data_IF_538830007847
#
_entry.id   IF_538830007847
#
_cell.length_a   1.000
_cell.length_b   1.000
_cell.length_c   1.000
_cell.angle_alpha   90.00
_cell.angle_beta   90.00
_cell.angle_gamma   90.00
#
_symmetry.space_group_name_H-M   'P 1'
#
loop_
_entity.id
_entity.type
_entity.pdbx_description
1 polymer ?
#
# COMPACT_ATOMS: atom_id res chain seq x y z
N UNK A 1 -13.25 20.14 6.49
CA UNK A 1 -12.20 20.65 8.20
C UNK A 1 -10.75 20.89 7.88
N UNK A 2 -10.03 21.39 8.32
CA UNK A 2 -8.77 21.63 8.15
C UNK A 2 -7.52 20.51 8.00
N UNK A 3 -7.86 19.39 8.90
CA UNK A 3 -7.23 18.03 8.75
C UNK A 3 -7.26 17.39 7.74
N UNK A 4 -8.44 17.23 6.81
CA UNK A 4 -8.83 16.93 5.52
C UNK A 4 -7.97 17.73 4.80
N UNK A 5 -8.09 18.80 4.53
CA UNK A 5 -7.21 19.65 3.90
C UNK A 5 -5.58 19.43 3.39
N UNK A 6 -4.71 18.96 5.14
CA UNK A 6 -3.75 19.07 5.18
C UNK A 6 -3.20 17.75 4.47
N UNK A 7 -4.00 16.50 4.69
CA UNK A 7 -4.04 15.11 3.75
C UNK A 7 -4.36 15.39 1.93
N UNK A 8 -5.16 16.26 2.07
CA UNK A 8 -4.84 16.54 0.59
C UNK A 8 -3.46 16.95 0.13
N UNK A 9 -3.61 18.06 0.59
CA UNK A 9 -1.97 18.66 0.34
C UNK A 9 -0.92 17.33 -0.08
N UNK A 10 -0.97 16.59 1.78
CA UNK A 10 0.12 15.58 1.42
C UNK A 10 -0.20 14.35 0.47
N UNK A 11 -1.33 14.61 0.09
CA UNK A 11 -1.51 13.65 -1.27
C UNK A 11 -0.87 14.01 -2.41
N UNK A 12 -1.06 15.43 -2.96
CA UNK A 12 -0.86 16.07 -4.11
C UNK A 12 1.03 15.78 -3.75
N UNK A 13 1.77 15.88 -3.13
CA UNK A 13 3.26 16.35 -2.84
C UNK A 13 3.42 14.66 -2.61
N UNK A 14 2.95 13.76 -2.29
CA UNK A 14 3.14 12.50 -2.09
C UNK A 14 3.23 11.61 -3.50
N UNK A 15 2.74 12.37 -4.30
CA UNK A 15 2.68 11.99 -5.60
C UNK A 15 3.99 12.33 -6.39
N UNK A 16 4.01 14.10 -6.26
CA UNK A 16 5.17 14.20 -6.96
C UNK A 16 6.45 13.89 -6.56
N UNK A 17 6.12 13.00 -5.06
CA UNK A 17 7.96 12.54 -4.82
C UNK A 17 7.91 11.10 -5.33
N UNK A 18 6.57 10.51 -5.61
CA UNK A 18 6.72 9.40 -6.53
C UNK A 18 7.37 9.60 -8.17
N UNK A 19 6.74 10.45 -8.72
CA UNK A 19 7.35 10.89 -9.89
C UNK A 19 8.90 11.17 -9.88
N UNK A 20 9.17 12.26 -9.27
CA UNK A 20 10.46 12.61 -8.80
C UNK A 20 11.26 11.44 -8.58
N UNK A 21 11.29 10.43 -7.94
CA UNK A 21 12.05 9.31 -7.47
C UNK A 21 12.15 8.80 -8.90
N UNK A 22 11.08 7.74 -9.38
CA UNK A 22 11.17 7.41 -10.35
C UNK A 22 11.84 7.54 -11.69
N UNK A 23 11.53 9.02 -12.19
CA UNK A 23 12.37 9.54 -13.02
C UNK A 23 13.82 10.02 -12.83
N UNK A 24 14.35 10.36 -11.48
CA UNK A 24 15.50 10.42 -11.16
C UNK A 24 16.94 9.02 -12.00
N UNK A 25 16.11 8.15 -11.43
CA UNK A 25 16.90 6.46 -11.55
C UNK A 25 16.60 5.99 -13.11
N UNK A 26 15.44 6.69 -14.24
CA UNK A 26 14.72 5.73 -14.98
C UNK A 26 14.38 4.59 -14.53
N UNK A 27 13.56 4.17 -13.62
CA UNK A 27 13.80 2.84 -12.89
C UNK A 27 12.08 2.99 -11.68
N UNK A 28 11.01 2.03 -12.01
CA UNK A 28 10.37 2.36 -10.51
C UNK A 28 8.74 2.34 -11.07
N UNK A 29 8.23 1.82 -9.98
CA UNK A 29 6.33 1.78 -10.42
C UNK A 29 5.51 2.74 -10.29
N UNK A 30 5.43 3.69 -10.91
CA UNK A 30 4.92 4.93 -10.61
C UNK A 30 3.24 4.30 -11.24
N UNK A 31 2.64 3.66 -11.62
CA UNK A 31 1.41 3.58 -11.74
C UNK A 31 0.56 3.00 -10.34
N UNK A 32 1.03 1.70 -9.87
CA UNK A 32 0.81 1.35 -8.63
C UNK A 32 0.84 2.41 -7.59
N UNK A 33 1.95 2.72 -7.57
CA UNK A 33 2.13 4.06 -6.25
C UNK A 33 1.26 5.17 -6.37
N UNK A 34 0.98 5.54 -7.40
CA UNK A 34 -0.13 7.14 -7.71
C UNK A 34 -1.59 6.39 -7.18
N UNK A 35 -2.24 4.96 -7.73
CA UNK A 35 -3.25 4.63 -7.58
C UNK A 35 -3.25 4.06 -6.13
N UNK A 36 -2.67 4.32 -5.34
CA UNK A 36 -2.60 4.06 -3.86
C UNK A 36 -2.15 5.05 -2.83
N UNK A 37 -2.12 5.99 -3.51
CA UNK A 37 -1.75 7.35 -2.91
C UNK A 37 -2.27 7.67 -1.63
N UNK A 38 -3.70 7.84 -2.07
CA UNK A 38 -4.57 8.63 -1.13
C UNK A 38 -5.06 7.37 0.45
N UNK A 39 -4.29 5.95 0.44
CA UNK A 39 -4.77 4.91 0.91
C UNK A 39 -3.48 5.25 2.14
N UNK A 40 -2.06 5.37 1.39
CA UNK A 40 -1.33 5.32 2.56
C UNK A 40 -1.26 6.52 3.16
N UNK A 41 -1.68 7.70 2.70
CA UNK A 41 -1.86 9.13 3.34
C UNK A 41 -3.20 8.55 4.56
N UNK A 42 -4.20 8.56 4.28
CA UNK A 42 -5.06 8.28 5.05
C UNK A 42 -4.71 7.05 6.01
N UNK A 43 -3.63 5.85 6.13
CA UNK A 43 -3.42 4.55 6.88
C UNK A 43 -2.53 5.23 7.83
N UNK A 44 -1.29 5.79 7.59
CA UNK A 44 -0.26 6.47 8.07
C UNK A 44 -0.53 7.48 8.93
N UNK A 45 -1.97 8.37 8.85
CA UNK A 45 -2.08 9.48 9.06
C UNK A 45 -3.12 9.71 9.68
N UNK A 46 -4.39 8.74 9.66
CA UNK A 46 -5.71 8.49 10.48
C UNK A 46 -5.67 7.55 10.63
N UNK A 47 -5.75 5.82 10.58
CA UNK A 47 -5.98 4.81 10.42
C UNK A 47 -5.27 4.05 11.71
N UNK A 48 -3.85 4.01 11.44
CA UNK A 48 -2.92 3.33 12.04
C UNK A 48 -2.76 3.96 13.57
N UNK A 49 -3.03 3.22 14.34
CA UNK A 49 -2.14 3.76 16.16
C UNK A 49 -0.51 3.44 16.30
N UNK A 50 -0.23 4.33 15.69
CA UNK A 50 1.36 4.41 15.74
C UNK A 50 2.11 4.80 16.82
N UNK A 51 3.23 4.44 17.44
CA UNK A 51 4.11 5.04 18.09
C UNK A 51 4.97 5.78 17.63
N UNK A 52 5.47 6.92 18.80
CA UNK A 52 6.82 7.83 18.41
C UNK A 52 7.74 6.85 18.18
N UNK A 53 8.74 7.18 16.74
CA UNK A 53 10.17 6.18 16.90
C UNK A 53 9.54 5.11 16.03
N UNK A 54 10.43 4.25 15.95
CA UNK A 54 10.25 3.06 15.17
C UNK A 54 11.01 2.15 15.98
N UNK A 55 10.03 0.39 16.24
CA UNK A 55 10.60 -0.51 16.64
C UNK A 55 10.62 -1.57 15.71
N UNK A 56 10.92 -2.54 15.71
CA UNK A 56 10.95 -3.59 14.89
C UNK A 56 10.27 -4.97 15.31
N UNK A 57 9.98 -5.17 16.49
CA UNK A 57 9.05 -5.61 17.30
C UNK A 57 7.79 -5.02 17.30
N UNK A 58 7.53 -3.99 17.33
CA UNK A 58 6.27 -3.10 16.81
C UNK A 58 4.77 -3.44 18.15
N UNK A 59 5.43 -3.47 19.18
CA UNK A 59 4.82 -3.96 20.46
C UNK A 59 3.83 -2.81 20.84
N UNK A 60 2.82 -2.87 20.87
CA UNK A 60 1.59 -2.13 21.36
C UNK A 60 1.10 -0.98 20.33
N UNK A 61 1.40 -1.22 18.84
CA UNK A 61 1.02 -0.16 18.07
C UNK A 61 0.81 -1.40 16.79
N UNK A 62 -0.10 -0.46 15.43
CA UNK A 62 -0.84 -1.18 14.62
C UNK A 62 0.63 -1.37 13.57
N UNK A 63 0.30 -2.63 12.87
CA UNK A 63 1.40 -2.69 11.79
C UNK A 63 1.07 -2.97 10.54
N UNK A 64 2.07 -2.48 9.51
CA UNK A 64 1.41 -2.83 8.21
C UNK A 64 2.74 -3.85 7.55
N UNK A 65 1.97 -3.92 6.23
CA UNK A 65 3.17 -4.94 5.63
C UNK A 65 2.60 -4.69 3.57
N UNK A 66 3.61 -4.35 3.08
CA UNK A 66 3.63 -4.30 2.04
C UNK A 66 3.52 -5.44 1.11
N UNK A 67 2.70 -5.81 0.53
CA UNK A 67 3.18 -7.56 -0.01
C UNK A 67 3.34 -7.38 -1.70
N UNK A 68 2.70 -6.10 -2.20
CA UNK A 68 2.99 -5.50 -3.45
C UNK A 68 4.12 -5.18 -3.58
N UNK A 69 5.20 -4.80 -3.26
CA UNK A 69 6.33 -4.31 -2.53
C UNK A 69 6.93 -3.50 -3.92
N UNK A 70 6.60 -3.97 -5.18
CA UNK A 70 6.99 -2.95 -6.34
C UNK A 70 6.43 -1.46 -6.19
N UNK A 71 5.65 -1.49 -5.69
CA UNK A 71 5.32 0.02 -4.91
C UNK A 71 5.95 0.63 -4.62
N UNK A 72 6.85 0.63 -3.83
CA UNK A 72 7.77 0.95 -2.94
C UNK A 72 8.09 2.76 -3.22
N UNK A 73 7.90 3.25 -4.14
CA UNK A 73 7.49 5.10 -3.94
C UNK A 73 6.97 5.62 -3.32
N UNK A 74 5.50 4.67 -3.12
CA UNK A 74 4.60 5.70 -2.40
C UNK A 74 4.60 5.33 -0.62
N UNK A 75 5.06 4.22 -0.53
CA UNK A 75 5.51 4.07 0.80
C UNK A 75 6.40 4.16 1.42
N UNK A 76 7.47 4.72 0.51
CA UNK A 76 8.73 5.64 1.13
C UNK A 76 8.55 6.97 1.02
N UNK A 77 8.04 7.15 0.11
CA UNK A 77 7.24 9.03 0.48
C UNK A 77 6.62 9.06 1.59
N UNK A 78 5.80 8.14 1.80
CA UNK A 78 4.91 8.78 3.11
C UNK A 78 5.47 8.35 4.19
N UNK A 79 6.53 7.31 4.27
CA UNK A 79 6.96 6.90 6.03
C UNK A 79 8.02 8.06 5.57
N UNK A 80 8.85 8.88 4.92
CA UNK A 80 9.56 10.23 5.07
C UNK A 80 8.80 11.04 5.33
N UNK A 81 7.89 11.50 5.01
CA UNK A 81 6.93 12.55 5.29
C UNK A 81 5.92 12.52 7.04
N UNK A 82 6.56 11.04 7.04
CA UNK A 82 5.71 10.47 8.41
C UNK A 82 6.95 10.94 9.74
N UNK A 83 8.53 11.10 8.99
CA UNK A 83 9.35 10.81 9.61
C UNK A 83 10.16 10.29 10.29
N UNK A 84 9.93 8.75 9.53
CA UNK A 84 10.22 7.54 10.28
C UNK A 84 11.90 7.82 9.51
N UNK A 85 12.34 8.20 8.50
CA UNK A 85 13.65 8.98 7.94
C UNK A 85 13.48 10.18 7.21
N UNK A 86 14.72 10.69 6.94
CA UNK A 86 15.07 11.95 6.46
C UNK A 86 14.53 11.80 5.02
N UNK A 87 13.55 13.15 4.64
CA UNK A 87 12.98 12.91 2.98
C UNK A 87 14.18 13.62 2.06
N UNK A 88 15.42 13.98 2.24
CA UNK A 88 15.95 13.98 1.08
C UNK A 88 16.83 12.23 1.31
N UNK A 89 16.32 11.41 1.91
CA UNK A 89 16.81 10.46 1.36
C UNK A 89 15.89 9.52 0.40
N UNK A 90 14.74 10.29 -0.37
CA UNK A 90 13.98 9.85 -1.40
C UNK A 90 14.75 10.02 -2.64
N UNK A 91 15.57 10.69 -2.35
CA UNK A 91 16.51 11.19 -3.70
C UNK A 91 17.94 10.12 -4.29
N UNK A 92 17.80 9.25 -3.38
CA UNK A 92 18.66 7.78 -3.26
C UNK A 92 18.29 7.09 -3.91
N UNK A 93 16.50 6.52 -3.67
CA UNK A 93 15.90 5.70 -4.56
C UNK A 93 16.38 4.93 -5.27
N UNK A 94 16.44 3.24 -5.44
CA UNK A 94 17.04 2.59 -6.22
C UNK A 94 18.56 3.03 -6.85
N UNK A 95 19.25 3.52 -6.01
CA UNK A 95 20.85 3.92 -6.20
C UNK A 95 21.35 3.04 -5.31
N UNK A 96 23.02 2.58 -6.15
CA UNK A 96 24.14 1.75 -5.17
C UNK A 96 23.93 2.11 -3.55
N UNK A 97 23.90 1.37 -2.82
CA UNK A 97 24.43 2.11 -1.11
C UNK A 97 23.59 2.40 -0.54
N UNK A 98 22.15 2.66 -1.32
CA UNK A 98 20.81 3.18 -0.55
C UNK A 98 19.49 2.26 -0.18
N UNK A 99 19.27 2.96 1.10
CA UNK A 99 18.30 2.47 2.30
C UNK A 99 16.86 2.24 1.47
N UNK A 100 16.40 2.81 0.27
CA UNK A 100 15.49 2.95 -0.34
C UNK A 100 15.47 2.00 -1.48
N UNK A 101 15.97 0.42 -1.34
CA UNK A 101 15.71 -0.33 -2.51
C UNK A 101 14.61 -0.30 -3.28
N UNK A 102 14.92 -1.02 -4.70
CA UNK A 102 13.65 -1.19 -5.75
C UNK A 102 12.52 -2.37 -5.32
N UNK A 103 12.30 -2.66 -3.87
CA UNK A 103 11.49 -3.45 -3.58
C UNK A 103 11.97 -3.13 -1.94
N UNK A 104 11.34 -3.02 -1.18
CA UNK A 104 11.27 -3.07 0.75
C UNK A 104 12.24 -4.30 0.89
N UNK A 105 13.12 -3.97 2.08
CA UNK A 105 14.29 -4.72 2.27
C UNK A 105 14.59 -4.17 4.00
N UNK A 106 14.77 -5.20 4.54
CA UNK A 106 15.37 -4.62 6.24
C UNK A 106 16.59 -4.91 6.51
N UNK A 107 17.08 -5.58 5.19
CA UNK A 107 19.03 -5.60 5.12
C UNK A 107 19.30 -4.34 5.68
N UNK A 108 18.77 -3.30 5.20
CA UNK A 108 19.56 -1.77 5.43
C UNK A 108 19.06 -1.01 6.32
N UNK A 109 17.93 -1.43 7.15
CA UNK A 109 18.00 -0.73 8.43
C UNK A 109 16.48 0.29 8.24
N UNK A 110 15.99 0.02 7.03
CA UNK A 110 15.37 1.51 6.67
C UNK A 110 13.89 1.31 7.95
N UNK A 111 13.48 2.65 8.65
CA UNK A 111 12.88 2.44 10.03
C UNK A 111 11.30 2.20 8.96
N UNK A 112 10.53 1.26 9.48
CA UNK A 112 9.23 1.48 8.98
C UNK A 112 9.33 -0.03 8.41
N UNK A 113 9.82 -0.16 7.10
CA UNK A 113 9.69 -1.72 6.78
C UNK A 113 9.94 -2.81 7.89
N UNK A 114 9.24 -3.55 7.59
CA UNK A 114 9.41 -4.85 8.85
C UNK A 114 9.37 -5.60 7.93
N UNK A 115 9.32 -6.30 6.81
CA UNK A 115 9.65 -7.05 5.62
C UNK A 115 10.50 -7.12 4.46
N UNK A 116 11.56 -8.24 3.99
CA UNK A 116 11.69 -7.87 2.36
C UNK A 116 10.33 -8.17 2.09
N UNK A 117 10.04 -7.21 0.63
CA UNK A 117 8.75 -7.89 0.05
C UNK A 117 9.32 -7.72 -1.72
N UNK A 118 8.32 -7.90 -2.08
CA UNK A 118 8.51 -7.75 -3.96
C UNK A 118 8.45 -9.27 -4.38
N UNK A 119 8.81 -10.20 -3.92
CA UNK A 119 7.71 -11.44 -4.24
C UNK A 119 6.78 -11.79 -4.59
N UNK A 120 5.73 -11.43 -5.59
CA UNK A 120 4.21 -11.67 -5.08
C UNK A 120 3.63 -12.82 -4.39
N UNK A 121 2.70 -12.56 -3.46
CA UNK A 121 2.25 -13.50 -1.94
C UNK A 121 2.52 -14.17 -0.66
N UNK A 122 3.76 -13.23 -0.80
CA UNK A 122 4.63 -13.15 0.46
C UNK A 122 3.97 -12.89 1.67
N UNK A 123 3.61 -11.58 1.39
CA UNK A 123 2.88 -10.68 2.69
C UNK A 123 2.06 -10.60 3.31
N UNK A 124 1.17 -11.69 2.62
CA UNK A 124 -0.38 -11.98 3.65
C UNK A 124 0.71 -13.24 4.69
N UNK A 125 1.23 -14.00 4.58
CA UNK A 125 1.73 -15.39 4.96
C UNK A 125 2.61 -14.72 6.37
N UNK A 126 3.53 -13.53 6.13
CA UNK A 126 4.04 -12.82 7.08
C UNK A 126 3.41 -12.03 8.08
N UNK A 127 2.39 -11.47 7.27
CA UNK A 127 1.65 -10.64 8.48
C UNK A 127 0.95 -11.27 9.18
N UNK A 128 0.38 -12.41 8.71
CA UNK A 128 -0.51 -13.51 9.82
C UNK A 128 0.76 -14.07 10.62
N UNK A 129 1.32 -14.45 10.66
CA UNK A 129 2.55 -14.51 11.96
C UNK A 129 2.55 -13.42 12.82
N UNK A 130 2.36 -12.16 12.28
CA UNK A 130 2.41 -10.92 13.35
C UNK A 130 1.35 -10.36 14.01
N UNK A 131 0.04 -11.27 12.93
CA UNK A 131 -0.90 -11.14 13.83
C UNK A 131 -0.89 -12.25 14.97
N UNK A 132 -0.65 -13.27 14.64
CA UNK A 132 -1.16 -14.24 15.73
C UNK A 132 -0.02 -13.81 17.11
N UNK A 133 1.55 -13.49 16.61
CA UNK A 133 2.08 -13.38 17.52
C UNK A 133 1.50 -12.32 18.81
N UNK A 134 0.74 -11.31 18.08
CA UNK A 134 0.10 -10.33 18.91
C UNK A 134 -1.28 -10.82 19.69
N UNK A 135 -1.96 -11.45 19.55
CA UNK A 135 -2.77 -12.25 20.25
C UNK A 135 -2.20 -13.04 21.26
N UNK A 136 -0.90 -13.98 21.06
CA UNK A 136 -0.80 -14.34 21.80
C UNK A 136 0.01 -13.75 22.83
N UNK A 137 0.52 -12.84 22.65
CA UNK A 137 1.12 -11.25 23.47
C UNK A 137 0.02 -10.89 24.05
N UNK A 138 -1.25 -10.71 24.36
CA UNK A 138 -2.44 -10.07 24.41
C UNK A 138 -2.37 -8.41 23.34
N UNK A 139 -1.62 -8.40 22.97
CA UNK A 139 -1.23 -6.87 21.94
C UNK A 139 -2.98 -6.64 21.21
N UNK A 140 -3.85 -5.74 21.70
CA UNK A 140 -4.52 -5.61 21.10
C UNK A 140 -4.77 -5.19 19.89
N UNK A 141 -3.63 -4.67 19.25
CA UNK A 141 -3.17 -3.81 17.62
C UNK A 141 -3.45 -4.38 16.77
N UNK A 142 -3.77 -3.87 15.76
CA UNK A 142 -4.10 -4.60 14.07
C UNK A 142 -2.95 -4.77 13.44
N UNK A 143 -2.98 -5.09 12.55
CA UNK A 143 -2.52 -6.15 11.22
C UNK A 143 -2.90 -5.16 10.34
N UNK A 144 -2.19 -4.75 9.21
CA UNK A 144 -3.12 -4.07 8.20
C UNK A 144 -2.00 -4.57 6.57
N UNK A 145 -2.73 -4.89 5.72
CA UNK A 145 -1.93 -5.18 4.48
C UNK A 145 -2.55 -4.77 3.18
N UNK A 146 -1.42 -4.69 1.98
CA UNK A 146 -1.93 -4.00 0.79
C UNK A 146 -1.22 -5.38 -0.29
N UNK A 147 -2.37 -5.55 -0.68
CA UNK A 147 -1.65 -6.71 -2.24
C UNK A 147 -2.43 -5.66 -3.37
N UNK A 148 -1.97 -6.33 -4.05
CA UNK A 148 -2.56 -5.88 -5.70
C UNK A 148 -3.47 -7.13 -6.40
N UNK A 149 -4.44 -6.94 -7.00
CA UNK A 149 -5.60 -8.10 -7.07
C UNK A 149 -4.72 -9.11 -8.73
N UNK A 150 -3.71 -8.31 -9.40
CA UNK A 150 -2.65 -9.55 -9.67
C UNK A 150 -1.96 -10.42 -8.81
N UNK A 151 -1.43 -9.82 -7.73
CA UNK A 151 -0.68 -10.81 -7.00
C UNK A 151 -1.83 -11.92 -6.72
N UNK A 152 -2.77 -11.45 -6.55
CA UNK A 152 -3.88 -12.91 -5.84
C UNK A 152 -4.17 -13.87 -6.62
N UNK A 153 -3.03 -13.78 -7.69
CA UNK A 153 -2.88 -15.06 -8.55
C UNK A 153 -1.96 -15.97 -8.40
N UNK A 154 -1.10 -15.32 -7.47
CA UNK A 154 -0.32 -16.27 -6.60
C UNK A 154 -1.02 -17.32 -5.88
N UNK A 155 -0.94 -18.73 -5.71
CA UNK A 155 -1.23 -19.61 -4.76
C UNK A 155 -1.18 -19.55 -3.37
N UNK A 156 -0.23 -19.03 -3.09
CA UNK A 156 0.54 -18.48 -1.75
C UNK A 156 -0.55 -17.36 -0.92
N UNK A 157 -1.27 -16.41 -1.71
CA UNK A 157 -1.65 -15.70 -1.10
C UNK A 157 -3.45 -17.24 -0.27
N UNK A 158 -3.55 -17.76 -1.45
CA UNK A 158 -4.82 -18.58 -1.18
C UNK A 158 -4.83 -19.58 0.03
N UNK A 159 -3.48 -19.83 0.37
CA UNK A 159 -3.19 -20.56 1.45
C UNK A 159 -2.97 -19.85 2.64
N UNK A 160 -2.67 -18.66 2.73
CA UNK A 160 -3.02 -17.64 3.46
C UNK A 160 -4.11 -17.01 4.13
N UNK A 161 -4.83 -17.20 3.00
CA UNK A 161 -6.05 -16.32 3.05
C UNK A 161 -6.97 -17.57 3.97
N UNK A 162 -7.18 -19.28 3.43
CA UNK A 162 -7.69 -20.08 3.65
C UNK A 162 -7.07 -20.23 5.45
N UNK A 163 -6.03 -20.34 5.28
CA UNK A 163 -5.66 -20.21 7.11
C UNK A 163 -5.98 -19.32 8.35
N UNK A 164 -6.12 -17.89 7.65
CA UNK A 164 -6.29 -16.75 8.48
C UNK A 164 -8.05 -17.11 9.25
N UNK A 165 -9.01 -17.26 8.19
CA UNK A 165 -9.99 -17.42 8.75
C UNK A 165 -10.31 -19.03 9.35
N UNK A 166 -9.68 -19.91 8.73
CA UNK A 166 -9.93 -21.44 9.91
C UNK A 166 -8.51 -21.04 11.39
N UNK A 167 -8.34 -20.42 11.44
CA UNK A 167 -7.42 -20.20 12.82
C UNK A 167 -7.71 -18.14 13.71
N UNK A 168 -9.07 -18.04 13.03
CA UNK A 168 -10.20 -16.79 13.28
C UNK A 168 -8.89 -15.49 13.58
N UNK A 169 -8.24 -15.73 12.92
CA UNK A 169 -7.06 -14.19 12.92
C UNK A 169 -8.12 -13.23 12.49
N UNK A 170 -8.63 -12.50 13.50
CA UNK A 170 -9.70 -11.37 13.15
C UNK A 170 -9.25 -10.11 13.77
N UNK A 171 -7.74 -9.75 14.00
CA UNK A 171 -6.90 -8.65 13.55
C UNK A 171 -6.24 -8.18 13.03
N UNK A 172 -6.03 -9.05 11.75
CA UNK A 172 -6.08 -8.37 10.59
C UNK A 172 -6.66 -7.99 9.56
N UNK A 173 -6.57 -6.93 9.04
CA UNK A 173 -7.30 -5.87 7.67
C UNK A 173 -5.98 -6.46 6.68
N UNK A 174 -6.99 -7.18 5.53
CA UNK A 174 -6.19 -7.24 4.16
C UNK A 174 -6.89 -6.84 3.35
N UNK A 175 -6.13 -4.72 2.51
CA UNK A 175 -6.60 -4.76 1.52
C UNK A 175 -5.96 -5.09 0.37
N UNK A 176 -6.70 -4.93 -0.48
CA UNK A 176 -6.86 -5.17 -2.27
C UNK A 176 -6.98 -4.30 -2.98
N UNK A 177 -5.68 -3.48 -3.70
CA UNK A 177 -5.62 -2.48 -4.40
C UNK A 177 -6.18 -3.21 -6.14
N UNK A 178 -7.55 -2.63 -5.91
CA UNK A 178 -8.17 -3.56 -6.68
C UNK A 178 -8.85 -2.62 -7.98
N UNK A 179 -7.33 -2.11 -8.83
CA UNK A 179 -7.07 -1.52 -10.21
C UNK A 179 -7.28 -2.26 -11.78
N UNK A 180 -7.59 -3.35 -11.73
CA UNK A 180 -7.63 -4.04 -12.50
C UNK A 180 -6.77 -4.20 -14.00
N UNK A 181 -5.22 -3.74 -13.29
CA UNK A 181 -3.98 -3.90 -14.28
C UNK A 181 -3.14 -4.78 -13.79
N UNK A 182 -2.16 -5.27 -14.49
CA UNK A 182 -1.18 -5.84 -14.31
C UNK A 182 -0.07 -5.94 -15.50
N UNK A 183 1.11 -6.52 -15.25
CA UNK A 183 1.92 -6.26 -16.43
C UNK A 183 1.73 -6.04 -17.97
N UNK A 184 1.03 -7.23 -17.97
CA UNK A 184 0.95 -7.45 -19.55
C UNK A 184 -0.54 -7.05 -20.11
N UNK A 185 -1.61 -6.18 -19.41
CA UNK A 185 -2.75 -5.43 -19.67
C UNK A 185 -3.47 -5.93 -18.40
N UNK A 186 -4.97 -5.73 -18.55
CA UNK A 186 -5.92 -5.88 -17.95
C UNK A 186 -5.80 -7.20 -17.09
N UNK A 187 -6.26 -7.46 -15.70
CA UNK A 187 -6.29 -8.74 -14.62
C UNK A 187 -7.65 -9.81 -15.91
N UNK A 188 -8.39 -8.97 -16.17
CA UNK A 188 -9.85 -9.85 -16.73
C UNK A 188 -9.51 -10.61 -18.37
N UNK A 189 -8.20 -10.18 -18.73
CA UNK A 189 -7.42 -10.19 -20.07
C UNK A 189 -6.36 -11.47 -19.85
N UNK A 190 -5.49 -11.06 -18.89
CA UNK A 190 -4.37 -12.29 -19.23
C UNK A 190 -4.41 -12.95 -17.95
N UNK A 191 -5.52 -12.91 -16.74
CA UNK A 191 -5.76 -14.39 -16.10
C UNK A 191 -6.80 -13.56 -14.93
N UNK A 192 -8.07 -13.66 -15.47
CA UNK A 192 -9.53 -13.44 -14.78
C UNK A 192 -9.22 -14.18 -13.24
N UNK A 193 -9.70 -13.20 -12.71
CA UNK A 193 -9.70 -13.51 -10.94
C UNK A 193 -11.34 -14.12 -10.86
N UNK A 194 -12.34 -13.40 -11.70
CA UNK A 194 -13.50 -13.58 -11.47
C UNK A 194 -13.72 -12.55 -10.19
N UNK A 195 -15.23 -12.85 -9.27
CA UNK A 195 -15.27 -12.40 -8.38
C UNK A 195 -14.62 -12.47 -7.29
N UNK A 196 -13.84 -11.42 -7.27
CA UNK A 196 -12.91 -11.59 -5.53
C UNK A 196 -13.43 -11.80 -4.46
N UNK A 197 -14.55 -10.84 -3.85
CA UNK A 197 -15.54 -11.01 -3.43
C UNK A 197 -15.83 -12.10 -2.42
N UNK A 198 -16.50 -12.52 -3.55
CA UNK A 198 -16.99 -14.42 -3.45
C UNK A 198 -15.69 -15.18 -3.66
N UNK A 199 -14.68 -14.97 -3.42
CA UNK A 199 -13.33 -16.00 -3.51
C UNK A 199 -13.33 -15.69 -1.42
N UNK A 200 -13.22 -14.61 -1.63
CA UNK A 200 -12.64 -14.16 0.45
C UNK A 200 -13.69 -14.64 1.34
N UNK A 201 -14.91 -14.49 0.94
CA UNK A 201 -16.41 -14.69 1.36
C UNK A 201 -15.99 -16.51 1.63
N UNK A 202 -15.77 -17.55 0.45
CA UNK A 202 -16.06 -18.57 0.28
C UNK A 202 -14.94 -18.90 1.40
N UNK A 203 -13.92 -18.58 1.44
CA UNK A 203 -12.89 -18.72 2.38
C UNK A 203 -13.50 -18.41 3.84
N UNK A 204 -14.51 -18.17 4.24
CA UNK A 204 -14.72 -17.25 5.62
C UNK A 204 -14.74 -15.87 5.85
N UNK A 205 -14.04 -15.25 5.02
CA UNK A 205 -13.09 -13.85 5.56
C UNK A 205 -14.80 -12.75 5.21
N UNK A 206 -14.64 -11.54 6.33
CA UNK A 206 -15.62 -10.42 5.85
C UNK A 206 -15.16 -9.73 4.37
N UNK A 207 -15.95 -9.29 4.09
CA UNK A 207 -15.35 -8.51 2.70
C UNK A 207 -16.39 -7.16 2.91
N UNK A 208 -15.07 -5.94 3.33
CA UNK A 208 -15.61 -4.51 2.64
C UNK A 208 -15.29 -3.84 0.82
N UNK A 209 -16.38 -3.24 0.12
CA UNK A 209 -15.76 -2.55 -0.92
C UNK A 209 -15.78 -1.15 -0.42
N UNK A 210 -14.46 -0.32 -0.91
CA UNK A 210 -14.88 0.77 -0.75
C UNK A 210 -14.48 1.13 -2.50
N UNK A 211 -15.51 2.06 -3.09
CA UNK A 211 -15.90 1.72 -4.56
C UNK A 211 -14.95 3.42 -5.33
N UNK A 212 -14.81 4.29 -4.06
CA UNK A 212 -14.06 5.32 -4.22
C UNK A 212 -12.54 5.45 -3.91
N UNK A 213 -11.94 4.26 -3.76
CA UNK A 213 -10.21 4.13 -3.88
C UNK A 213 -9.41 5.13 -4.08
N UNK A 214 -9.38 6.38 -4.33
CA UNK A 214 -9.16 7.26 -4.71
C UNK A 214 -9.66 8.57 -4.20
N UNK A 215 -10.59 8.63 -3.46
CA UNK A 215 -10.87 9.72 -3.00
C UNK A 215 -10.93 9.81 -0.90
N UNK A 216 -10.28 10.34 -0.60
CA UNK A 216 -9.34 10.62 0.95
C UNK A 216 -10.88 10.11 2.05
N UNK A 217 -11.93 10.80 1.66
CA UNK A 217 -12.76 10.81 2.58
C UNK A 217 -13.59 9.36 2.40
N UNK A 218 -13.40 9.05 1.16
CA UNK A 218 -14.30 7.54 1.57
C UNK A 218 -13.54 6.41 1.83
N UNK A 219 -12.13 6.54 1.84
CA UNK A 219 -11.34 5.60 2.53
C UNK A 219 -10.89 5.59 3.74
N UNK A 220 -10.72 6.78 4.04
CA UNK A 220 -10.65 6.86 5.82
C UNK A 220 -12.02 6.70 6.69
N UNK A 221 -13.15 6.83 5.48
CA UNK A 221 -14.86 5.91 6.22
C UNK A 221 -14.68 4.73 6.04
N UNK A 222 -14.20 4.40 4.81
CA UNK A 222 -14.44 2.69 4.57
C UNK A 222 -13.27 1.88 5.39
N UNK A 223 -12.27 2.58 5.37
CA UNK A 223 -10.82 1.78 6.85
C UNK A 223 -11.35 1.74 7.92
N UNK A 224 -12.08 2.71 8.65
CA UNK A 224 -12.95 2.95 9.71
C UNK A 224 -13.83 1.81 10.19
N UNK A 225 -14.30 2.21 9.28
CA UNK A 225 -15.58 1.07 8.87
C UNK A 225 -14.89 -0.77 9.23
N UNK A 226 -13.78 -1.09 8.62
CA UNK A 226 -13.29 -2.09 8.78
C UNK A 226 -12.63 -2.51 9.62
N UNK A 227 -11.80 -1.73 10.23
CA UNK A 227 -11.77 -1.72 11.82
C UNK A 227 -13.03 -1.87 12.69
N UNK A 228 -13.88 -1.64 13.05
CA UNK A 228 -14.81 -1.82 13.31
C UNK A 228 -15.08 -3.17 13.22
N UNK A 229 -14.88 -4.05 12.24
CA UNK A 229 -15.44 -5.59 11.85
C UNK A 229 -14.26 -6.19 12.46
N UNK A 230 -12.98 -5.68 12.86
CA UNK A 230 -12.15 -6.74 13.26
C UNK A 230 -12.77 -7.47 14.76
N UNK A 231 -11.92 -8.11 15.23
CA UNK A 231 -12.46 -9.16 16.58
C UNK A 231 -13.35 -9.50 16.44
N UNK A 232 -14.05 -9.77 15.33
CA UNK A 232 -15.66 -11.17 15.53
C UNK A 232 -15.33 -12.13 14.36
N UNK A 233 -14.07 -12.52 14.90
CA UNK A 233 -13.68 -14.03 14.79
C UNK A 233 -13.65 -14.34 13.66
N UNK A 234 -13.60 -13.19 12.33
CA UNK A 234 -12.79 -13.52 10.93
C UNK A 234 -12.05 -12.66 10.42
N UNK A 235 -10.45 -12.54 9.63
CA UNK A 235 -10.61 -11.48 9.24
C UNK A 235 -10.75 -10.59 8.10
N UNK A 236 -10.45 -9.77 8.05
CA UNK A 236 -11.37 -8.37 7.18
C UNK A 236 -10.58 -8.29 5.71
N UNK A 237 -11.48 -8.56 5.09
CA UNK A 237 -10.93 -8.12 3.54
C UNK A 237 -11.14 -6.77 3.14
N UNK A 238 -10.05 -5.66 2.65
CA UNK A 238 -11.38 -3.98 1.75
C UNK A 238 -10.61 -4.58 0.55
N UNK A 239 -12.15 -4.91 -0.53
CA UNK A 239 -11.61 -4.47 -1.97
C UNK A 239 -11.55 -2.68 -2.02
N UNK A 240 -10.16 -2.68 -2.24
CA UNK A 240 -10.30 -1.14 -2.95
C UNK A 240 -10.39 -1.06 -3.99
N UNK A 241 -11.05 -0.25 -4.40
CA UNK A 241 -11.46 0.13 -6.23
C UNK A 241 -10.70 1.26 -6.41
N UNK A 242 -9.70 1.05 -7.01
CA UNK A 242 -8.30 2.61 -7.32
C UNK A 242 -8.22 2.93 -8.90
N UNK A 243 -7.61 3.59 -9.64
CA UNK A 243 -7.02 3.68 -11.01
C UNK A 243 -5.65 3.29 -10.71
N UNK A 244 -4.82 2.80 -11.70
CA UNK A 244 -3.55 2.86 -11.90
C UNK A 244 -3.23 4.26 -12.13
N UNK A 245 -2.47 4.35 -11.56
CA UNK A 245 -1.74 6.36 -12.46
C UNK A 245 -2.28 7.45 -11.59
N UNK A 246 -3.45 7.31 -10.68
CA UNK A 246 -4.45 8.36 -10.48
C UNK A 246 -3.60 9.59 -10.33
N UNK A 247 -3.91 10.80 -10.85
CA UNK A 247 -3.51 11.98 -10.16
C UNK A 247 -2.35 12.38 -11.66
N UNK A 248 -2.41 11.49 -12.57
CA UNK A 248 -1.49 11.99 -13.92
C UNK A 248 -2.18 11.68 -14.97
N UNK A 249 -2.78 12.46 -15.64
CA UNK A 249 -4.08 12.10 -16.82
C UNK A 249 -3.49 10.65 -17.72
N UNK A 250 -2.29 11.00 -18.43
CA UNK A 250 -1.47 10.49 -19.44
C UNK A 250 -1.56 8.85 -18.54
N UNK A 251 -1.31 8.72 -17.15
CA UNK A 251 -0.80 7.13 -16.92
C UNK A 251 -1.67 6.78 -16.02
N UNK A 252 -3.01 7.08 -16.46
CA UNK A 252 -4.60 6.77 -16.12
C UNK A 252 -5.15 5.72 -16.70
N UNK A 253 -5.93 4.43 -16.57
CA UNK A 253 -6.21 3.42 -17.41
C UNK A 253 -6.04 2.50 -18.19
N UNK A 254 -4.29 2.34 -18.32
CA UNK A 254 -3.33 2.00 -18.89
C UNK A 254 -2.79 1.47 -17.76
N UNK A 255 -2.48 -0.22 -18.39
CA UNK A 255 -1.08 -0.79 -17.95
C UNK A 255 0.39 -0.21 -18.04
N UNK A 256 0.35 0.56 -18.97
CA UNK A 256 1.76 1.03 -19.49
C UNK A 256 2.68 1.27 -18.85
N UNK A 257 2.56 2.36 -17.41
CA UNK A 257 2.95 3.13 -16.69
C UNK A 257 2.97 1.91 -15.20
N UNK A 258 2.85 0.75 -15.18
CA UNK A 258 2.91 -0.17 -14.04
C UNK A 258 4.37 -0.20 -13.75
N UNK A 259 5.29 -0.13 -14.38
CA UNK A 259 7.30 -0.26 -14.10
C UNK A 259 7.96 0.54 -15.05
N UNK A 260 7.13 1.66 -15.77
CA UNK A 260 7.98 2.70 -16.58
C UNK A 260 8.40 4.01 -16.06
N UNK A 261 8.92 4.30 -15.90
CA UNK A 261 9.42 6.02 -15.33
C UNK A 261 9.20 7.02 -16.61
N UNK A 262 8.36 8.31 -16.24
CA UNK A 262 8.38 8.93 -17.29
C UNK A 262 9.33 9.87 -17.80
N UNK A 263 9.67 10.19 -18.89
CA UNK A 263 10.83 11.01 -19.58
C UNK A 263 10.65 12.87 -19.30
N UNK A 264 11.54 13.48 -19.21
CA UNK A 264 11.41 14.94 -18.98
C UNK A 264 10.50 15.70 -19.15
N UNK A 265 9.55 15.82 -20.59
CA UNK A 265 8.59 16.20 -20.37
C UNK A 265 7.22 15.58 -20.11
N UNK A 266 7.06 14.46 -19.98
CA UNK A 266 6.15 14.06 -18.85
C UNK A 266 6.30 13.96 -17.84
N UNK A 267 7.49 14.43 -17.01
CA UNK A 267 7.70 14.47 -15.63
C UNK A 267 6.99 15.99 -15.50
N UNK A 268 7.82 16.77 -16.39
CA UNK A 268 7.06 18.37 -16.25
C UNK A 268 5.44 18.33 -16.19
N UNK A 269 5.42 17.80 -17.31
CA UNK A 269 3.10 17.14 -16.90
C UNK A 269 2.69 17.04 -16.31
N UNK A 270 3.40 15.93 -15.31
CA UNK A 270 3.11 15.69 -14.18
C UNK A 270 3.08 16.06 -12.53
N UNK A 271 4.31 16.91 -13.03
CA UNK A 271 4.31 18.01 -11.57
C UNK A 271 3.35 19.06 -11.65
N UNK A 272 3.03 19.30 -12.89
CA UNK A 272 2.55 20.48 -13.15
C UNK A 272 0.95 20.32 -12.89
N UNK A 273 0.37 19.26 -13.08
CA UNK A 273 -0.70 18.56 -12.72
C UNK A 273 -0.79 18.12 -10.97
N UNK A 274 0.18 18.19 -10.32
CA UNK A 274 0.46 17.72 -9.22
C UNK A 274 1.33 19.09 -8.37
N UNK A 275 0.92 20.11 -7.92
CA UNK A 275 2.20 21.11 -7.71
C UNK A 275 2.35 21.33 -6.24
N UNK A 276 3.36 21.48 -5.71
CA UNK A 276 4.31 20.98 -4.95
C UNK A 276 3.39 21.99 -3.41
N UNK A 277 3.14 21.18 -2.15
CA UNK A 277 2.12 21.59 -0.79
C UNK A 277 2.98 21.69 -0.10
N UNK A 278 4.11 20.95 0.38
CA UNK A 278 4.96 20.59 1.57
C UNK A 278 6.21 20.72 1.39
N UNK A 279 7.09 21.02 0.33
CA UNK A 279 7.96 21.32 0.05
C UNK A 279 8.53 19.95 -0.80
N UNK A 280 9.43 19.88 -1.98
CA UNK A 280 10.14 19.03 -2.94
C UNK A 280 11.58 19.11 -1.82
N UNK A 281 12.00 17.59 -1.84
CA UNK A 281 13.33 17.13 -1.08
C UNK A 281 14.54 17.33 -2.31
#
# INVERSE_FOLDING_TARGET
MPKLQELQDLTVQVRRDILRMVHKVNSGHPGGSLGCTEFFVALYNEIMELKDGFDMDGKDEDLFFLSNGHISPVFYSVLARKGYFPIEELNTFRLIDSRLQGHPTTHEGLPGVRIASGSLGQGLSVALGAAQAKKLNNDPKLVYTLHGDGELQEGQNWEAIMYAAGKKVDNLIATVDYNGQQIDGSTDDVLPMGDLKKKFEAFGWDVLEIQEGNNLEAIINGMKEAKERTGKGKPVCVLLHTIMGHGVDFMMYTHAWHGKAPNDEQLETALAQNPETAGDY
#
